data_IF_897706915474
#
_entry.id   IF_897706915474
#
_cell.length_a   1.000
_cell.length_b   1.000
_cell.length_c   1.000
_cell.angle_alpha   90.00
_cell.angle_beta   90.00
_cell.angle_gamma   90.00
#
_symmetry.space_group_name_H-M   'P 1'
#
loop_
_entity.id
_entity.type
_entity.pdbx_description
1 polymer ?
#
# COMPACT_ATOMS: atom_id res chain seq x y z
N UNK A 1 4.36 -5.84 -22.40
CA UNK A 1 4.21 -6.75 -21.07
C UNK A 1 4.54 -6.32 -19.56
N UNK A 2 3.72 -6.58 -18.63
CA UNK A 2 4.38 -6.40 -17.27
C UNK A 2 5.47 -7.50 -16.97
N UNK A 3 6.43 -7.08 -16.32
CA UNK A 3 7.40 -8.08 -15.81
C UNK A 3 7.35 -8.18 -14.03
N UNK A 4 7.38 -8.90 -13.77
CA UNK A 4 7.54 -9.31 -12.06
C UNK A 4 9.02 -10.00 -11.69
N UNK A 5 9.34 -8.87 -10.61
CA UNK A 5 10.97 -8.94 -9.93
C UNK A 5 11.22 -9.58 -8.64
N UNK A 6 12.26 -11.06 -8.86
CA UNK A 6 11.26 -11.53 -7.19
C UNK A 6 12.76 -11.27 -6.76
N UNK A 7 12.70 -11.57 -5.17
CA UNK A 7 13.28 -11.14 -4.27
C UNK A 7 13.86 -11.96 -3.26
N UNK A 8 14.41 -12.77 -3.68
CA UNK A 8 15.10 -13.87 -2.59
C UNK A 8 15.61 -13.49 -1.26
N UNK A 9 16.62 -12.35 -1.44
CA UNK A 9 17.33 -11.90 0.02
C UNK A 9 16.09 -10.89 0.74
N UNK A 10 16.29 -10.59 2.08
CA UNK A 10 15.55 -9.80 3.06
C UNK A 10 16.54 -8.28 2.60
N UNK A 11 15.39 -7.42 2.26
CA UNK A 11 15.65 -6.19 1.63
C UNK A 11 16.58 -5.53 3.51
N UNK A 12 16.53 -6.20 4.69
CA UNK A 12 17.01 -5.12 5.58
C UNK A 12 18.49 -5.80 5.51
N UNK A 13 18.60 -7.52 5.88
CA UNK A 13 20.11 -7.94 6.20
C UNK A 13 20.77 -8.52 4.97
N UNK A 14 20.06 -8.85 4.00
CA UNK A 14 20.24 -9.33 3.03
C UNK A 14 20.53 -11.12 3.22
N UNK A 15 20.18 -11.54 4.70
CA UNK A 15 19.97 -12.84 4.65
C UNK A 15 18.65 -13.26 3.16
N UNK A 16 18.49 -14.79 3.54
CA UNK A 16 17.52 -15.83 2.69
C UNK A 16 16.86 -15.33 3.18
N UNK A 17 15.38 -15.80 2.83
CA UNK A 17 14.00 -15.57 3.07
C UNK A 17 13.45 -17.15 3.45
N UNK A 18 12.74 -17.38 4.01
CA UNK A 18 11.72 -18.98 4.24
C UNK A 18 10.45 -18.44 3.66
N UNK A 19 10.08 -19.38 3.26
CA UNK A 19 8.51 -19.22 2.44
C UNK A 19 7.84 -19.30 4.07
N UNK A 20 6.66 -18.20 3.77
CA UNK A 20 5.95 -18.27 5.08
C UNK A 20 4.29 -18.50 4.42
N UNK A 21 4.08 -17.82 3.25
CA UNK A 21 2.72 -17.98 2.75
C UNK A 21 3.01 -17.93 1.16
N UNK A 22 2.13 -18.63 0.52
CA UNK A 22 2.20 -18.54 -0.84
C UNK A 22 0.57 -19.04 -1.30
N UNK A 23 -0.24 -18.08 -2.89
CA UNK A 23 -1.35 -18.12 -2.99
C UNK A 23 -1.34 -18.16 -4.39
N UNK A 24 -1.78 -18.33 -5.32
CA UNK A 24 -2.42 -18.15 -6.64
C UNK A 24 -3.01 -16.46 -6.61
N UNK A 25 -2.70 -15.51 -7.58
CA UNK A 25 -3.35 -14.59 -7.92
C UNK A 25 -4.41 -14.86 -8.27
N UNK A 26 -4.56 -15.91 -9.12
CA UNK A 26 -6.09 -16.41 -9.98
C UNK A 26 -6.93 -16.89 -8.78
N UNK A 27 -6.67 -17.47 -7.57
CA UNK A 27 -7.51 -17.81 -6.53
C UNK A 27 -8.85 -16.76 -6.27
N UNK A 28 -9.96 -17.67 -6.22
CA UNK A 28 -11.34 -16.01 -5.61
C UNK A 28 -11.47 -15.83 -4.73
N UNK A 29 -10.45 -16.08 -3.67
CA UNK A 29 -10.46 -14.85 -2.47
C UNK A 29 -9.17 -13.52 -3.00
N UNK A 30 -8.38 -13.78 -3.59
CA UNK A 30 -7.84 -12.42 -4.42
C UNK A 30 -8.66 -12.31 -5.36
N UNK A 31 -9.42 -12.75 -5.99
CA UNK A 31 -10.23 -11.97 -7.37
C UNK A 31 -11.39 -10.86 -5.95
N UNK A 32 -12.25 -11.64 -5.04
CA UNK A 32 -12.67 -11.09 -4.01
C UNK A 32 -12.14 -9.61 -3.64
N UNK A 33 -11.08 -10.40 -3.19
CA UNK A 33 -10.69 -8.83 -2.45
C UNK A 33 -10.18 -7.79 -3.36
N UNK A 34 -9.53 -8.29 -4.69
CA UNK A 34 -9.70 -7.06 -5.56
C UNK A 34 -10.76 -5.70 -5.77
N UNK A 35 -11.46 -7.32 -5.95
CA UNK A 35 -13.19 -6.79 -6.23
C UNK A 35 -13.25 -5.61 -5.05
N UNK A 36 -13.40 -5.91 -4.07
CA UNK A 36 -14.24 -5.14 -2.90
C UNK A 36 -13.27 -3.49 -2.64
N UNK A 37 -12.06 -4.07 -2.93
CA UNK A 37 -10.84 -2.61 -3.25
C UNK A 37 -10.77 -1.93 -4.08
N UNK A 38 -10.66 -2.15 -5.61
CA UNK A 38 -10.78 -1.79 -6.96
C UNK A 38 -11.67 -1.77 -7.01
N UNK A 39 -13.15 -2.26 -7.14
CA UNK A 39 -14.07 -2.17 -7.97
C UNK A 39 -14.57 -3.27 -8.92
N UNK A 40 -15.63 -3.54 -9.58
CA UNK A 40 -15.96 -4.37 -10.43
C UNK A 40 -15.19 -3.68 -11.91
N UNK A 41 -15.45 -2.94 -12.17
CA UNK A 41 -15.42 -2.30 -13.93
C UNK A 41 -14.11 -2.65 -13.92
N UNK A 42 -12.49 -2.74 -14.39
CA UNK A 42 -11.40 -3.61 -14.67
C UNK A 42 -11.08 -4.37 -13.81
N UNK A 43 -11.49 -5.16 -12.78
CA UNK A 43 -11.37 -6.57 -12.07
C UNK A 43 -10.65 -7.59 -12.94
N UNK A 44 -11.35 -7.67 -13.97
CA UNK A 44 -10.77 -8.75 -15.52
C UNK A 44 -9.43 -8.55 -15.77
N UNK A 45 -9.23 -7.11 -15.77
CA UNK A 45 -8.16 -6.68 -16.52
C UNK A 45 -6.96 -6.32 -15.40
N UNK A 46 -7.26 -6.35 -13.93
CA UNK A 46 -6.31 -6.70 -13.46
C UNK A 46 -5.63 -7.99 -12.84
N UNK A 47 -6.81 -9.00 -13.40
CA UNK A 47 -6.68 -10.68 -12.92
C UNK A 47 -6.10 -10.70 -14.17
N UNK A 48 -6.28 -10.14 -15.40
CA UNK A 48 -5.45 -10.98 -16.24
C UNK A 48 -3.54 -10.68 -16.07
N UNK A 49 -3.63 -9.39 -16.01
CA UNK A 49 -2.22 -8.91 -15.46
C UNK A 49 -1.45 -9.80 -14.23
N UNK A 50 -1.82 -10.29 -13.40
CA UNK A 50 -1.31 -11.13 -12.58
C UNK A 50 -1.65 -13.08 -12.16
N UNK A 51 -2.48 -13.26 -13.32
CA UNK A 51 -2.87 -14.54 -13.53
C UNK A 51 -2.27 -15.66 -13.44
N UNK A 52 -0.90 -15.61 -14.28
CA UNK A 52 0.15 -16.51 -14.24
C UNK A 52 0.98 -16.36 -12.19
N UNK A 53 0.84 -15.27 -11.94
CA UNK A 53 1.81 -14.80 -10.71
C UNK A 53 1.34 -15.92 -9.64
N UNK A 54 2.27 -15.38 -7.92
CA UNK A 54 1.83 -16.15 -6.67
C UNK A 54 2.03 -14.94 -6.17
N UNK A 55 1.36 -14.33 -4.93
CA UNK A 55 1.63 -13.93 -3.78
C UNK A 55 2.06 -14.65 -2.97
N UNK A 56 3.39 -14.29 -2.50
CA UNK A 56 4.13 -15.32 -2.22
C UNK A 56 5.20 -14.67 -0.84
N UNK A 57 4.84 -14.71 0.72
CA UNK A 57 5.38 -13.74 1.53
C UNK A 57 6.92 -14.82 1.99
N UNK A 58 8.06 -14.25 2.31
CA UNK A 58 9.07 -14.69 2.49
C UNK A 58 9.02 -14.30 4.28
N UNK A 59 9.75 -14.65 4.85
CA UNK A 59 10.01 -14.20 6.37
C UNK A 59 11.78 -14.60 6.69
N UNK A 60 12.45 -13.20 6.59
CA UNK A 60 14.01 -13.49 6.90
C UNK A 60 14.07 -14.51 8.39
N UNK A 61 15.28 -15.12 8.69
CA UNK A 61 15.53 -15.99 9.37
C UNK A 61 16.44 -15.17 10.52
N UNK A 62 17.07 -14.71 9.89
CA UNK A 62 17.60 -13.46 10.89
C UNK A 62 16.75 -12.70 11.87
N UNK A 63 16.57 -12.07 10.78
CA UNK A 63 15.86 -9.89 11.46
C UNK A 63 14.19 -10.08 11.43
N UNK A 64 13.81 -11.56 11.05
CA UNK A 64 12.50 -11.59 11.15
C UNK A 64 11.18 -10.60 9.81
N UNK A 65 12.27 -9.70 9.53
CA UNK A 65 11.57 -8.78 8.21
C UNK A 65 10.36 -10.17 7.46
N UNK A 66 9.32 -9.42 7.16
CA UNK A 66 8.88 -10.33 5.92
C UNK A 66 8.66 -9.42 4.83
N UNK A 67 8.98 -9.78 3.52
CA UNK A 67 8.31 -8.94 2.61
C UNK A 67 7.92 -10.31 1.30
N UNK A 68 7.03 -9.48 0.36
CA UNK A 68 6.45 -10.23 -0.57
C UNK A 68 7.86 -10.93 -1.28
N UNK A 69 7.95 -11.47 -1.78
CA UNK A 69 8.83 -12.50 -2.81
C UNK A 69 8.49 -11.51 -4.10
N UNK A 70 7.48 -11.44 -5.05
CA UNK A 70 7.70 -11.20 -6.54
C UNK A 70 6.78 -9.88 -6.30
N UNK A 71 7.41 -8.53 -7.06
CA UNK A 71 6.71 -7.54 -7.44
C UNK A 71 6.61 -7.00 -8.84
N UNK A 72 5.10 -6.80 -9.16
CA UNK A 72 5.39 -5.91 -10.35
C UNK A 72 6.50 -4.77 -10.87
N UNK A 73 6.51 -4.62 -12.38
CA UNK A 73 7.50 -3.43 -12.33
C UNK A 73 7.03 -2.35 -12.59
N UNK A 74 7.26 -0.93 -12.53
CA UNK A 74 7.41 -0.09 -12.61
C UNK A 74 6.35 0.44 -13.50
N UNK A 75 6.04 -0.12 -14.62
CA UNK A 75 5.02 -0.01 -15.53
C UNK A 75 3.72 -0.73 -14.77
N UNK A 76 3.56 -1.80 -14.34
CA UNK A 76 2.75 -2.41 -14.24
C UNK A 76 1.96 -1.03 -12.77
N UNK A 77 2.75 -0.70 -11.49
CA UNK A 77 2.42 0.59 -10.91
C UNK A 77 1.29 1.46 -12.18
N UNK A 78 1.92 1.80 -12.40
CA UNK A 78 1.69 2.90 -13.77
C UNK A 78 0.24 2.81 -14.45
N UNK A 79 0.08 1.66 -14.83
CA UNK A 79 -1.45 1.10 -15.40
C UNK A 79 -2.73 0.26 -14.26
N UNK A 80 -1.62 0.23 -12.90
CA UNK A 80 -3.22 0.35 -12.10
C UNK A 80 -2.86 1.79 -11.81
N UNK A 81 -2.70 2.74 -11.65
CA UNK A 81 -3.21 4.11 -11.35
C UNK A 81 -4.04 4.62 -12.66
N UNK A 82 -3.53 4.48 -13.81
CA UNK A 82 -3.73 4.99 -15.03
C UNK A 82 -5.14 4.19 -15.57
N UNK A 83 -5.22 3.22 -15.12
CA UNK A 83 -6.30 2.37 -16.33
C UNK A 83 -7.74 1.62 -14.95
N UNK A 84 -6.54 0.90 -14.00
CA UNK A 84 -7.39 0.06 -13.15
C UNK A 84 -8.02 0.50 -12.08
N UNK A 85 -7.21 1.61 -11.42
CA UNK A 85 -8.00 2.91 -9.99
C UNK A 85 -8.98 3.63 -10.66
N UNK A 86 -10.49 3.67 -10.29
CA UNK A 86 -11.26 4.42 -10.45
C UNK A 86 -10.91 6.03 -9.74
N UNK A 87 -10.02 6.56 -9.97
CA UNK A 87 -9.90 7.68 -9.64
C UNK A 87 -10.91 8.47 -8.86
N UNK A 88 -11.83 8.59 -9.41
CA UNK A 88 -12.97 9.44 -8.81
C UNK A 88 -13.57 8.80 -7.59
N UNK A 89 -13.76 7.60 -7.78
CA UNK A 89 -14.34 6.53 -6.56
C UNK A 89 -13.24 6.47 -5.40
N UNK A 90 -11.64 6.61 -5.72
CA UNK A 90 -10.51 6.87 -4.88
C UNK A 90 -10.65 8.08 -4.13
N UNK A 91 -11.03 9.57 -4.64
CA UNK A 91 -11.10 10.35 -4.19
C UNK A 91 -12.25 10.53 -3.23
N UNK A 92 -13.62 10.06 -3.70
CA UNK A 92 -14.80 9.86 -2.82
C UNK A 92 -14.45 9.24 -1.60
N UNK A 93 -14.19 8.39 -1.40
CA UNK A 93 -13.46 7.44 -0.20
C UNK A 93 -12.47 8.24 0.67
N UNK A 94 -11.50 8.37 -0.29
CA UNK A 94 -10.40 9.46 0.75
C UNK A 94 -11.44 10.86 1.67
N UNK A 95 -12.27 11.42 0.91
CA UNK A 95 -13.16 13.27 1.32
C UNK A 95 -13.75 12.24 2.55
N UNK A 96 -14.32 10.72 2.16
CA UNK A 96 -15.82 10.20 3.49
C UNK A 96 -14.43 9.72 4.67
N UNK A 97 -13.11 9.41 4.34
CA UNK A 97 -12.57 8.87 5.02
C UNK A 97 -12.07 9.80 5.80
N UNK A 98 -11.61 10.66 5.56
CA UNK A 98 -11.35 12.28 6.04
C UNK A 98 -12.25 12.99 7.30
N UNK A 99 -13.01 12.96 6.72
CA UNK A 99 -14.83 13.32 7.35
C UNK A 99 -14.83 12.52 8.85
N UNK A 100 -14.55 11.27 8.42
CA UNK A 100 -14.80 9.71 9.75
C UNK A 100 -13.50 10.42 10.53
N UNK A 101 -12.66 10.51 9.81
CA UNK A 101 -11.52 10.00 11.04
C UNK A 101 -10.47 12.12 11.32
N UNK A 102 -11.34 12.59 10.96
CA UNK A 102 -10.77 13.76 11.11
C UNK A 102 -10.30 14.25 12.94
N UNK A 103 -11.19 13.95 13.56
CA UNK A 103 -10.44 14.14 15.26
C UNK A 103 -9.29 13.35 15.32
N UNK A 104 -9.87 12.10 15.22
CA UNK A 104 -8.38 10.99 14.96
C UNK A 104 -6.98 11.50 14.50
N UNK A 105 -6.83 12.00 13.67
CA UNK A 105 -5.66 12.76 12.74
C UNK A 105 -5.38 13.48 13.48
N UNK A 106 -6.17 14.64 14.30
CA UNK A 106 -5.85 15.65 14.89
C UNK A 106 -5.02 14.92 16.34
N UNK A 107 -5.13 13.57 16.48
CA UNK A 107 -5.49 13.04 17.99
C UNK A 107 -3.54 13.05 17.90
N UNK A 108 -3.42 11.98 16.41
CA UNK A 108 -2.32 11.53 15.66
C UNK A 108 -1.35 12.67 15.88
N UNK A 109 -1.57 13.50 14.95
CA UNK A 109 -0.52 14.69 15.20
C UNK A 109 -0.17 15.64 16.54
N UNK A 110 -0.95 15.45 17.34
CA UNK A 110 -1.03 16.58 18.69
C UNK A 110 0.29 15.59 19.05
N UNK A 111 -0.40 13.78 19.34
CA UNK A 111 0.53 12.75 20.04
C UNK A 111 2.26 12.95 19.64
N UNK A 112 2.32 13.09 17.71
CA UNK A 112 3.91 13.75 17.56
C UNK A 112 4.44 14.78 17.67
N UNK A 113 3.51 15.92 18.01
CA UNK A 113 4.01 16.93 18.02
C UNK A 113 4.66 17.21 19.78
N UNK A 114 3.66 16.83 20.65
CA UNK A 114 4.40 16.73 21.84
C UNK A 114 5.34 15.64 22.12
N UNK A 115 5.46 14.82 21.84
CA UNK A 115 6.49 13.58 21.79
C UNK A 115 8.08 14.42 20.95
N UNK A 116 8.12 15.19 20.12
CA UNK A 116 8.98 15.86 19.82
C UNK A 116 9.73 17.02 20.22
N UNK A 117 8.20 17.55 20.94
CA UNK A 117 8.51 18.91 22.02
C UNK A 117 9.72 20.42 21.16
N UNK A 118 9.17 20.29 20.01
CA UNK A 118 9.77 20.85 19.23
C UNK A 118 8.45 22.71 18.99
N UNK A 119 9.41 23.50 18.61
CA UNK A 119 8.56 25.12 18.45
C UNK A 119 7.74 24.56 16.95
N UNK A 120 8.52 24.01 15.54
CA UNK A 120 8.08 23.82 14.76
C UNK A 120 8.64 22.34 14.23
N UNK A 121 7.82 21.52 13.74
CA UNK A 121 8.01 20.40 13.30
C UNK A 121 8.14 20.05 11.65
N UNK A 122 8.98 19.51 11.08
CA UNK A 122 8.84 19.28 9.43
C UNK A 122 8.65 18.01 9.28
N UNK A 123 7.14 17.90 8.73
CA UNK A 123 6.86 16.45 8.74
C UNK A 123 6.41 16.07 7.34
N UNK A 124 7.23 14.52 6.98
CA UNK A 124 7.21 13.78 5.37
C UNK A 124 6.66 12.82 5.97
N UNK A 125 5.02 12.78 5.29
CA UNK A 125 4.05 11.99 5.08
C UNK A 125 4.75 10.76 4.10
N UNK A 126 4.97 9.69 3.89
CA UNK A 126 5.37 8.79 2.48
C UNK A 126 4.44 8.37 1.89
N UNK A 127 3.71 8.07 1.04
CA UNK A 127 2.76 7.18 1.08
C UNK A 127 1.57 7.91 1.10
N UNK A 128 1.07 9.97 1.60
CA UNK A 128 0.24 10.14 1.86
C UNK A 128 -1.07 9.96 0.93
N UNK A 129 -1.20 9.14 -0.53
CA UNK A 129 -2.34 8.90 -0.93
C UNK A 129 -2.75 10.61 -1.56
N UNK A 130 -4.47 10.94 -1.03
CA UNK A 130 -4.86 11.89 -1.28
C UNK A 130 -4.19 12.73 0.20
N UNK A 131 -3.71 12.76 0.67
CA UNK A 131 -3.24 14.05 1.63
C UNK A 131 -3.99 13.92 2.65
N UNK A 132 -5.32 12.94 3.29
CA UNK A 132 -5.90 13.36 4.11
C UNK A 132 -5.80 13.50 5.21
N UNK A 133 -4.62 12.87 5.69
CA UNK A 133 -3.97 13.41 6.67
C UNK A 133 -3.43 14.56 7.45
N UNK A 134 -2.78 15.27 6.27
CA UNK A 134 -1.86 16.45 5.74
C UNK A 134 -2.90 17.42 6.17
N UNK A 135 -3.71 17.29 5.29
CA UNK A 135 -5.16 18.67 5.44
C UNK A 135 -5.44 18.96 6.92
N UNK A 136 -5.35 17.99 8.09
CA UNK A 136 -5.99 18.25 9.36
C UNK A 136 -5.00 18.77 10.20
N UNK A 137 -3.62 18.36 9.54
CA UNK A 137 -2.28 18.82 10.41
C UNK A 137 -2.72 20.36 10.86
N UNK A 138 -2.49 21.31 12.24
CA UNK A 138 -2.15 22.54 12.16
C UNK A 138 -0.55 23.04 11.91
N UNK A 139 -0.88 24.16 10.55
CA UNK A 139 0.03 24.45 10.03
C UNK A 139 0.87 25.44 10.56
N UNK A 140 0.31 25.96 11.55
CA UNK A 140 1.28 26.94 12.76
C UNK A 140 2.22 26.20 13.51
N UNK A 141 2.05 25.03 13.65
CA UNK A 141 2.82 24.27 14.39
C UNK A 141 4.08 23.54 13.63
#
# INVERSE_FOLDING_TARGET
MVEFLSYENCKICNNKGKKVYSKNYSDKEFANFFSKFYGHSNLDLLLDYVKNEKFTLLKCSDCSFVWQQTEPDGKFAFKLYEEIIDKKASLEKSIKLKQKRKEGFKIEFEFIYNYFNVKKLNILDFGAGWGSWLDVVDKNK
#
